data_IF_261318180737
#
_entry.id   IF_261318180737
#
_cell.length_a   1.000
_cell.length_b   1.000
_cell.length_c   1.000
_cell.angle_alpha   90.00
_cell.angle_beta   90.00
_cell.angle_gamma   90.00
#
_symmetry.space_group_name_H-M   'P 1'
#
loop_
_entity.id
_entity.type
_entity.pdbx_description
1 polymer ?
#
# COMPACT_ATOMS: atom_id res chain seq x y z
N UNK A 1 10.51 -15.91 15.98
CA UNK A 1 11.09 -16.35 14.67
C UNK A 1 11.70 -15.15 13.55
N UNK A 2 12.50 -15.18 13.04
CA UNK A 2 12.89 -13.77 11.92
C UNK A 2 12.20 -14.51 10.53
N UNK A 3 11.63 -13.38 9.77
CA UNK A 3 11.33 -13.58 7.91
C UNK A 3 11.54 -12.51 7.65
N UNK A 4 12.37 -12.00 8.04
CA UNK A 4 13.22 -10.58 7.67
C UNK A 4 13.99 -10.39 6.05
N UNK A 5 13.07 -9.68 5.07
CA UNK A 5 13.93 -9.65 3.89
C UNK A 5 13.26 -11.18 3.10
N UNK A 6 12.52 -12.00 3.59
CA UNK A 6 11.80 -13.20 3.10
C UNK A 6 11.09 -12.81 2.43
N UNK A 7 10.95 -13.87 0.70
CA UNK A 7 10.11 -13.26 -0.22
C UNK A 7 9.04 -14.32 0.02
N UNK A 8 8.26 -13.69 0.58
CA UNK A 8 6.28 -14.46 0.58
C UNK A 8 5.68 -14.21 -0.26
N UNK A 9 5.75 -13.38 -1.38
CA UNK A 9 4.98 -12.99 -1.93
C UNK A 9 3.55 -13.64 -2.79
N UNK A 10 2.68 -13.38 -2.73
CA UNK A 10 1.67 -13.78 -1.56
C UNK A 10 1.16 -15.48 -1.71
N UNK A 11 2.38 -15.72 -0.48
CA UNK A 11 1.77 -17.11 -0.02
C UNK A 11 -0.35 -16.97 0.79
N UNK A 12 -0.06 -18.43 1.30
CA UNK A 12 -1.44 -18.33 1.74
C UNK A 12 -0.97 -18.08 3.10
N UNK A 13 -1.31 -17.24 4.15
CA UNK A 13 -0.39 -17.39 5.58
C UNK A 13 -1.98 -17.26 6.49
N UNK A 14 -2.72 -17.57 5.64
CA UNK A 14 -4.71 -17.15 6.30
C UNK A 14 -4.66 -17.95 7.74
N UNK A 15 -4.28 -17.13 8.61
CA UNK A 15 -4.86 -17.56 10.15
C UNK A 15 -3.27 -17.65 11.15
N UNK A 16 -2.23 -17.45 10.11
CA UNK A 16 -1.00 -17.80 10.56
C UNK A 16 -0.62 -16.82 11.61
N UNK A 17 0.64 -17.77 12.54
CA UNK A 17 0.69 -17.49 14.24
C UNK A 17 2.13 -16.57 13.73
N UNK A 18 2.33 -15.48 14.03
CA UNK A 18 3.22 -14.39 13.55
C UNK A 18 3.45 -13.21 14.46
N UNK A 19 2.90 -13.57 15.86
CA UNK A 19 2.94 -12.96 16.90
C UNK A 19 4.63 -12.34 17.23
N UNK A 20 5.27 -11.11 17.21
CA UNK A 20 6.22 -10.80 17.75
C UNK A 20 7.29 -11.05 16.62
N UNK A 21 7.03 -11.76 15.88
CA UNK A 21 8.22 -12.41 14.12
C UNK A 21 8.52 -10.58 13.26
N UNK A 22 9.39 -10.79 13.13
CA UNK A 22 10.57 -9.76 12.41
C UNK A 22 10.36 -10.29 10.97
N UNK A 23 9.46 -9.01 10.54
CA UNK A 23 9.24 -9.09 9.07
C UNK A 23 9.88 -8.06 8.46
N UNK A 24 10.55 -7.20 9.03
CA UNK A 24 11.25 -6.07 8.77
C UNK A 24 11.58 -5.91 7.10
N UNK A 25 11.32 -5.74 5.92
CA UNK A 25 12.09 -5.84 4.74
C UNK A 25 10.95 -6.83 3.57
N UNK A 26 10.17 -7.82 4.72
CA UNK A 26 10.09 -8.95 3.66
C UNK A 26 8.99 -8.24 2.82
N UNK A 27 9.25 -9.08 1.85
CA UNK A 27 7.98 -8.87 0.38
C UNK A 27 6.93 -9.99 0.80
N UNK A 28 5.60 -9.74 1.01
CA UNK A 28 4.21 -9.56 1.05
C UNK A 28 3.54 -9.08 0.16
N UNK A 29 3.44 -9.00 -1.19
CA UNK A 29 2.65 -8.64 -1.90
C UNK A 29 2.06 -9.84 -2.47
N UNK A 30 0.34 -8.74 -2.44
CA UNK A 30 -0.41 -9.97 -2.82
C UNK A 30 -1.02 -11.11 -1.94
N UNK A 31 -0.05 -11.32 -0.64
CA UNK A 31 -0.38 -12.14 0.64
C UNK A 31 -1.64 -12.02 0.98
N UNK A 32 -2.20 -13.48 1.38
CA UNK A 32 -3.31 -13.95 2.45
C UNK A 32 -2.99 -13.85 4.09
N UNK A 33 -3.16 -12.69 4.38
CA UNK A 33 -3.18 -12.85 6.41
C UNK A 33 -4.25 -12.45 6.59
N UNK A 34 -5.60 -13.28 6.15
CA UNK A 34 -6.48 -13.26 6.61
C UNK A 34 -6.48 -13.60 8.11
N UNK A 35 -7.20 -12.80 8.85
CA UNK A 35 -7.18 -13.58 10.62
C UNK A 35 -5.99 -14.21 11.01
N UNK A 36 -4.55 -13.42 10.49
CA UNK A 36 -3.17 -13.93 10.90
C UNK A 36 -3.13 -13.11 12.75
N UNK A 37 -2.59 -13.65 13.31
CA UNK A 37 -1.82 -13.15 14.32
C UNK A 37 -0.40 -12.15 14.62
N UNK A 38 -0.30 -11.16 14.30
CA UNK A 38 0.64 -10.41 13.98
C UNK A 38 1.04 -9.15 15.33
N UNK A 39 0.34 -9.56 16.47
CA UNK A 39 0.49 -8.74 17.36
C UNK A 39 2.05 -8.12 17.55
N UNK A 40 2.22 -7.19 18.17
CA UNK A 40 3.70 -6.85 18.45
C UNK A 40 4.71 -7.00 17.43
N UNK A 41 4.44 -7.72 16.23
CA UNK A 41 5.16 -8.07 14.94
C UNK A 41 6.39 -6.56 14.10
N UNK A 42 7.18 -6.93 14.13
CA UNK A 42 8.32 -5.85 13.41
C UNK A 42 7.99 -5.90 12.12
N UNK A 43 7.92 -4.91 11.40
CA UNK A 43 7.06 -4.77 9.74
C UNK A 43 7.69 -3.55 9.25
N UNK A 44 8.74 -3.38 9.76
CA UNK A 44 9.66 -1.83 9.34
C UNK A 44 9.42 -1.96 7.78
N UNK A 45 9.10 -0.76 6.81
CA UNK A 45 9.34 -0.88 5.34
C UNK A 45 9.07 -2.65 4.90
N UNK A 46 7.82 -3.17 5.43
CA UNK A 46 7.51 -4.42 4.51
C UNK A 46 6.89 -3.84 3.48
N UNK A 47 6.99 -4.86 2.64
CA UNK A 47 6.11 -4.72 1.33
C UNK A 47 4.68 -5.29 1.01
N UNK A 48 3.32 -5.14 1.22
CA UNK A 48 2.10 -5.73 1.42
C UNK A 48 1.32 -5.12 0.43
N UNK A 49 2.05 -4.36 -0.69
CA UNK A 49 0.75 -4.14 -1.71
C UNK A 49 -0.60 -4.83 -2.35
N UNK A 50 -1.03 -4.80 -2.19
CA UNK A 50 -2.65 -5.41 -2.59
C UNK A 50 -2.44 -6.63 -1.66
N UNK A 51 -2.43 -6.48 -0.80
CA UNK A 51 -2.36 -8.13 0.53
C UNK A 51 -3.73 -7.97 0.97
N UNK A 52 -4.25 -9.14 1.49
CA UNK A 52 -5.33 -8.84 2.58
C UNK A 52 -4.71 -9.52 3.95
N UNK A 53 -5.28 -8.33 4.55
CA UNK A 53 -5.16 -8.50 6.45
C UNK A 53 -6.33 -8.39 6.80
N UNK A 54 -7.60 -9.11 6.25
CA UNK A 54 -9.02 -9.13 6.99
C UNK A 54 -9.05 -9.61 8.49
N UNK A 55 -9.58 -8.65 9.37
CA UNK A 55 -9.85 -9.80 10.92
C UNK A 55 -8.25 -10.35 10.96
N UNK A 56 -7.31 -9.69 10.67
CA UNK A 56 -6.29 -9.91 11.24
C UNK A 56 -5.78 -9.34 12.63
N UNK A 57 -5.17 -9.09 13.52
CA UNK A 57 -4.48 -8.89 14.83
C UNK A 57 -3.82 -8.29 14.66
N UNK A 58 -3.02 -7.13 14.62
CA UNK A 58 -1.66 -6.64 14.21
C UNK A 58 -1.51 -5.54 15.38
N UNK A 59 -1.82 -5.71 16.38
CA UNK A 59 -1.91 -4.45 17.91
C UNK A 59 -0.80 -4.44 18.11
N UNK A 60 -0.46 -3.03 18.27
CA UNK A 60 1.25 -3.12 18.44
C UNK A 60 2.34 -2.51 17.39
N UNK A 61 1.84 -3.47 16.58
CA UNK A 61 2.72 -3.74 15.18
C UNK A 61 3.50 -2.77 14.83
N UNK A 62 4.69 -2.39 14.67
CA UNK A 62 5.90 -1.64 14.02
C UNK A 62 5.71 -1.97 12.50
N UNK A 63 4.95 -0.92 12.20
CA UNK A 63 4.81 -0.65 10.20
C UNK A 63 5.18 0.72 9.76
N UNK A 64 6.20 1.19 10.72
CA UNK A 64 6.87 2.35 10.20
C UNK A 64 7.38 2.60 8.51
N UNK A 65 6.73 3.02 8.02
CA UNK A 65 6.92 3.28 6.31
C UNK A 65 6.83 2.26 6.26
N UNK A 66 6.15 0.85 6.06
CA UNK A 66 5.15 0.32 5.13
C UNK A 66 4.54 0.42 4.58
N UNK A 67 4.95 -0.56 3.07
CA UNK A 67 4.09 -0.05 1.84
C UNK A 67 2.53 -1.00 1.86
N UNK A 68 1.72 -0.43 1.94
CA UNK A 68 0.73 -1.19 2.43
C UNK A 68 -0.64 -0.68 0.88
N UNK A 69 -0.21 -0.03 -0.06
CA UNK A 69 -1.12 0.70 -1.35
C UNK A 69 -2.15 -0.68 -1.83
N UNK A 70 -3.73 -0.28 -1.55
CA UNK A 70 -4.69 -1.03 -1.77
C UNK A 70 -4.75 -2.44 -0.81
N UNK A 71 -4.02 -2.18 -0.07
CA UNK A 71 -3.78 -3.40 1.34
C UNK A 71 -5.72 -3.31 1.41
N UNK A 72 -6.43 -4.75 1.95
CA UNK A 72 -7.70 -4.81 2.43
C UNK A 72 -7.45 -5.16 3.49
N UNK A 73 -7.78 -4.21 4.85
CA UNK A 73 -7.63 -4.07 6.49
C UNK A 73 -9.48 -4.51 6.94
N UNK A 74 -10.01 -5.03 6.49
CA UNK A 74 -11.35 -4.62 6.75
C UNK A 74 -11.70 -6.08 8.07
N UNK A 75 -11.89 -4.69 9.27
CA UNK A 75 -12.12 -5.67 10.41
C UNK A 75 -10.72 -5.78 11.12
N UNK A 76 -9.48 -5.33 10.86
CA UNK A 76 -8.52 -5.88 11.11
C UNK A 76 -8.24 -4.91 12.77
N UNK A 77 -7.49 -5.73 13.68
CA UNK A 77 -6.87 -4.87 14.92
C UNK A 77 -5.52 -3.86 14.82
N UNK A 78 -5.36 -2.77 14.56
CA UNK A 78 -4.07 -2.33 14.53
C UNK A 78 -4.06 -1.24 16.07
N UNK A 79 -4.77 -1.22 16.93
CA UNK A 79 -4.64 -0.83 18.33
C UNK A 79 -3.46 -0.67 18.63
N UNK A 80 -2.52 0.52 18.97
CA UNK A 80 -1.28 0.98 19.33
C UNK A 80 -0.29 0.91 18.18
N UNK A 81 -0.72 0.47 16.67
CA UNK A 81 0.55 -0.06 16.03
C UNK A 81 1.02 1.61 15.19
N UNK A 82 2.89 1.28 15.29
CA UNK A 82 2.91 2.73 14.98
C UNK A 82 3.02 2.34 13.03
N UNK A 83 2.07 3.53 12.88
CA UNK A 83 2.30 3.83 11.07
C UNK A 83 2.75 4.90 10.40
N UNK A 84 3.96 5.03 11.29
CA UNK A 84 5.05 6.76 10.89
C UNK A 84 5.33 6.36 9.62
N UNK A 85 4.75 7.66 8.86
CA UNK A 85 5.17 7.27 7.21
C UNK A 85 4.50 6.50 6.33
N UNK A 86 3.76 5.91 6.74
CA UNK A 86 2.78 4.43 6.38
C UNK A 86 2.43 4.93 4.60
N UNK A 87 2.70 4.05 3.62
CA UNK A 87 2.18 4.20 2.36
C UNK A 87 0.32 3.30 2.53
N UNK A 88 -0.44 4.33 2.81
CA UNK A 88 -1.55 3.31 2.69
C UNK A 88 -2.36 3.70 1.57
N UNK A 89 -2.05 4.31 0.32
CA UNK A 89 -3.05 4.86 -0.50
C UNK A 89 -4.01 3.96 -1.22
N UNK A 90 -4.97 4.33 -1.55
CA UNK A 90 -6.45 3.60 -1.77
C UNK A 90 -6.45 2.29 -0.73
N UNK A 91 -5.74 2.20 0.54
CA UNK A 91 -6.07 0.88 1.15
C UNK A 91 -7.35 0.98 1.63
N UNK A 92 -8.15 -0.26 1.81
CA UNK A 92 -9.70 -0.21 2.56
C UNK A 92 -9.24 -0.46 4.10
N UNK A 93 -9.64 0.35 4.96
CA UNK A 93 -9.67 0.17 6.49
C UNK A 93 -10.66 0.67 7.10
N UNK A 94 -11.71 0.06 6.45
CA UNK A 94 -13.10 -0.13 6.43
C UNK A 94 -13.77 -0.78 8.09
N UNK A 95 -14.09 -0.37 9.05
CA UNK A 95 -14.52 -1.53 10.52
C UNK A 95 -12.71 -1.38 11.19
N UNK A 96 -11.79 -0.80 10.81
CA UNK A 96 -10.47 -1.34 11.06
C UNK A 96 -10.65 -0.56 12.82
N UNK A 97 -9.72 -1.58 13.68
CA UNK A 97 -9.43 -0.38 14.96
C UNK A 97 -7.82 -0.06 15.10
N UNK A 98 -8.32 1.52 14.87
CA UNK A 98 -6.37 2.27 15.16
C UNK A 98 -6.10 2.96 15.72
N UNK A 99 -7.44 2.44 17.11
CA UNK A 99 -7.23 3.46 18.10
C UNK A 99 -6.14 3.51 19.22
N UNK A 100 -5.29 4.30 19.59
CA UNK A 100 -4.33 4.40 19.61
C UNK A 100 -3.05 4.84 18.72
N UNK A 101 -2.95 4.47 17.22
CA UNK A 101 -2.29 4.22 16.59
C UNK A 101 -1.31 5.60 15.82
N UNK A 102 -0.18 5.66 15.94
CA UNK A 102 0.33 6.95 15.11
C UNK A 102 0.40 6.61 13.45
N UNK A 103 -0.15 7.66 13.56
CA UNK A 103 -0.39 7.64 11.79
C UNK A 103 0.34 9.07 11.23
N UNK A 104 1.13 9.27 11.69
CA UNK A 104 1.88 10.57 12.04
C UNK A 104 2.92 10.64 10.35
N UNK A 105 2.41 11.08 9.23
CA UNK A 105 2.96 11.60 8.27
C UNK A 105 2.66 10.13 7.00
N UNK A 106 1.22 9.63 7.79
CA UNK A 106 0.89 8.73 6.99
C UNK A 106 0.79 9.23 5.57
N UNK A 107 0.37 8.65 4.05
CA UNK A 107 0.09 8.99 2.81
C UNK A 107 -1.34 8.09 2.69
N UNK A 108 -2.84 8.70 2.89
CA UNK A 108 -4.01 8.30 3.14
C UNK A 108 -4.96 8.84 1.80
N UNK A 109 -4.39 8.95 0.72
CA UNK A 109 -5.36 9.39 -0.60
C UNK A 109 -5.86 8.03 -0.97
N UNK A 110 -7.42 9.00 -1.02
CA UNK A 110 -8.19 7.52 -1.74
C UNK A 110 -8.43 6.69 -0.40
N UNK A 111 -8.10 6.30 0.98
CA UNK A 111 -7.96 5.84 1.73
C UNK A 111 -9.78 5.21 1.83
N UNK A 112 -9.94 3.96 2.49
CA UNK A 112 -11.55 3.94 2.55
C UNK A 112 -11.31 3.68 4.33
N UNK A 113 -11.89 4.56 5.34
CA UNK A 113 -11.95 4.74 6.79
C UNK A 113 -13.16 4.30 7.05
N UNK A 114 -14.39 4.27 6.33
CA UNK A 114 -15.53 4.24 6.32
C UNK A 114 -15.97 3.07 7.68
N UNK A 115 -16.54 3.37 8.71
CA UNK A 115 -16.64 2.74 10.38
C UNK A 115 -15.53 2.56 11.66
N UNK A 116 -14.51 3.30 10.80
CA UNK A 116 -12.88 2.72 11.03
C UNK A 116 -12.84 3.51 12.84
N UNK A 117 -12.40 3.29 13.38
CA UNK A 117 -12.02 3.99 14.83
C UNK A 117 -10.91 4.23 15.10
N UNK A 118 -10.62 5.62 15.24
CA UNK A 118 -9.52 6.20 15.23
C UNK A 118 -9.66 7.02 16.58
N UNK A 119 -10.17 6.45 17.49
CA UNK A 119 -9.65 6.90 18.78
C UNK A 119 -8.61 7.34 19.47
N UNK A 120 -8.14 8.80 19.63
CA UNK A 120 -6.82 9.19 20.14
C UNK A 120 -5.74 8.44 19.36
N UNK A 121 -6.58 8.06 17.96
CA UNK A 121 -5.03 8.24 17.01
C UNK A 121 -4.18 9.39 16.38
N UNK A 122 -3.00 9.77 16.32
CA UNK A 122 -2.23 10.57 15.59
C UNK A 122 -2.11 10.55 14.55
N UNK A 123 -2.69 11.55 13.84
CA UNK A 123 -3.23 11.48 12.03
C UNK A 123 -2.16 13.09 11.81
N UNK A 124 -1.31 13.28 12.53
CA UNK A 124 -0.33 14.46 12.01
C UNK A 124 0.09 14.69 10.61
N UNK A 125 -0.27 15.62 9.79
CA UNK A 125 0.53 15.70 8.45
C UNK A 125 0.26 14.75 7.82
N UNK A 126 -0.89 13.99 8.21
CA UNK A 126 -1.43 12.55 7.06
C UNK A 126 -2.21 12.79 5.96
N UNK A 127 -1.93 12.86 4.57
CA UNK A 127 -2.29 12.73 3.49
C UNK A 127 -3.71 12.28 3.54
N UNK A 128 -4.76 13.07 3.56
CA UNK A 128 -6.26 12.61 3.14
C UNK A 128 -7.32 12.72 2.35
N UNK A 129 -6.42 13.15 1.14
CA UNK A 129 -6.99 13.41 -0.24
C UNK A 129 -7.68 12.61 -0.44
N UNK A 130 -8.71 12.69 -0.72
CA UNK A 130 -10.53 11.62 -0.81
C UNK A 130 -10.38 10.41 -0.09
N UNK A 131 -9.69 10.81 1.07
CA UNK A 131 -10.15 9.71 1.94
C UNK A 131 -11.62 9.43 2.43
N UNK A 132 -11.99 8.50 2.62
CA UNK A 132 -14.02 8.44 2.88
C UNK A 132 -13.86 8.08 4.22
N UNK A 133 -14.33 9.31 5.20
CA UNK A 133 -14.62 9.18 6.71
C UNK A 133 -15.56 8.73 7.50
N UNK A 134 -16.78 8.69 6.70
CA UNK A 134 -18.04 8.22 6.36
C UNK A 134 -18.35 7.57 8.40
N UNK A 135 -18.74 7.96 9.30
CA UNK A 135 -19.17 7.16 10.38
C UNK A 135 -18.27 6.47 10.80
N UNK A 136 -16.69 7.58 10.96
CA UNK A 136 -15.89 7.29 11.56
C UNK A 136 -16.05 7.47 13.24
N UNK A 137 -15.15 6.54 14.31
CA UNK A 137 -15.06 7.30 15.51
C UNK A 137 -13.89 8.43 15.79
N UNK A 138 -13.48 9.52 16.27
CA UNK A 138 -12.35 9.83 16.60
C UNK A 138 -12.36 10.92 17.72
N UNK A 139 -12.73 9.89 18.64
CA UNK A 139 -12.94 10.98 19.79
C UNK A 139 -11.15 11.15 20.26
N UNK A 140 -10.96 12.33 20.64
CA UNK A 140 -9.64 13.07 20.54
C UNK A 140 -8.50 12.48 19.87
N UNK A 141 -8.70 12.42 18.65
CA UNK A 141 -7.67 12.07 17.41
C UNK A 141 -7.10 13.14 17.28
N UNK A 142 -6.04 12.96 16.69
CA UNK A 142 -5.14 14.76 16.40
C UNK A 142 -4.59 14.70 14.68
N UNK A 143 -5.88 16.04 14.20
CA UNK A 143 -5.54 16.07 13.12
C UNK A 143 -5.33 17.61 12.82
N UNK A 144 -3.59 17.75 12.65
CA UNK A 144 -3.00 18.89 12.49
C UNK A 144 -2.36 18.97 11.29
N UNK A 145 -2.35 20.12 10.24
CA UNK A 145 -1.54 20.00 9.16
C UNK A 145 -1.97 19.07 8.30
N UNK A 146 -3.10 18.62 8.24
CA UNK A 146 -3.66 17.47 6.89
C UNK A 146 -3.95 18.41 5.59
N UNK A 147 -3.37 17.45 4.40
CA UNK A 147 -3.98 17.99 3.06
C UNK A 147 -5.28 16.60 3.30
N UNK A 148 -6.14 17.89 1.95
CA UNK A 148 -7.43 16.91 1.35
C UNK A 148 -8.53 16.45 2.13
N UNK A 149 -8.82 17.27 3.44
CA UNK A 149 -9.73 17.30 4.45
C UNK A 149 -10.89 18.38 3.88
N UNK A 150 -11.79 18.61 3.35
CA UNK A 150 -13.08 19.15 2.99
C UNK A 150 -13.61 19.61 4.65
N UNK A 151 -13.87 21.05 4.29
CA UNK A 151 -14.80 21.90 5.23
C UNK A 151 -16.14 20.95 5.76
N UNK A 152 -16.43 19.95 5.50
CA UNK A 152 -17.62 18.96 6.13
C UNK A 152 -16.75 18.23 6.96
N UNK A 153 -16.24 17.17 5.95
CA UNK A 153 -15.09 16.54 7.03
C UNK A 153 -14.54 17.01 8.57
N UNK A 154 -13.94 18.05 8.66
CA UNK A 154 -13.56 19.14 9.40
C UNK A 154 -14.54 19.31 10.61
N UNK A 155 -15.75 19.77 10.29
CA UNK A 155 -16.91 19.92 11.00
C UNK A 155 -17.15 18.74 12.28
N UNK A 156 -17.49 17.50 10.59
CA UNK A 156 -17.55 16.06 11.38
C UNK A 156 -16.76 15.44 12.51
N UNK A 157 -15.41 16.08 11.91
CA UNK A 157 -14.57 15.11 12.91
C UNK A 157 -14.79 16.10 14.47
N UNK A 158 -14.91 17.28 13.67
CA UNK A 158 -14.95 18.16 15.44
C UNK A 158 -15.70 18.00 16.62
N UNK A 159 -16.96 17.75 15.44
CA UNK A 159 -18.22 16.70 15.90
C UNK A 159 -17.85 15.33 16.70
N UNK A 160 -17.60 14.67 16.25
CA UNK A 160 -16.92 13.42 16.82
C UNK A 160 -16.18 13.30 18.05
N UNK A 161 -15.64 15.05 18.66
CA UNK A 161 -14.27 14.97 19.55
C UNK A 161 -12.55 14.96 19.40
N UNK A 162 -12.67 14.59 18.17
CA UNK A 162 -10.97 14.92 17.44
C UNK A 162 -10.75 16.54 17.89
N UNK A 163 -9.49 16.27 17.46
CA UNK A 163 -8.81 18.06 17.85
C UNK A 163 -8.04 18.07 16.58
N UNK A 164 -8.95 18.76 16.13
CA UNK A 164 -8.54 19.12 14.53
C UNK A 164 -8.45 20.73 14.42
N UNK A 165 -6.84 21.12 14.03
CA UNK A 165 -6.43 22.53 13.77
C UNK A 165 -7.35 23.36 12.84
N UNK A 166 -7.74 24.77 13.08
CA UNK A 166 -8.32 25.17 12.13
C UNK A 166 -7.49 25.71 11.08
N UNK A 167 -7.90 25.67 9.58
CA UNK A 167 -7.04 26.13 8.80
C UNK A 167 -7.11 27.77 9.36
N UNK A 168 -5.94 28.48 9.34
CA UNK A 168 -5.68 29.37 9.32
C UNK A 168 -5.45 29.93 7.94
N UNK A 169 -6.25 31.00 7.39
CA UNK A 169 -5.80 31.46 6.17
C UNK A 169 -4.25 31.39 6.24
N UNK A 170 -3.90 30.74 4.94
CA UNK A 170 -2.53 30.53 4.36
C UNK A 170 -1.62 31.89 4.20
N UNK A 171 -1.87 32.76 4.82
CA UNK A 171 -0.02 33.51 5.21
C UNK A 171 0.33 31.79 6.32
N UNK A 172 0.88 31.41 5.30
CA UNK A 172 2.06 29.87 5.64
C UNK A 172 3.01 31.17 6.24
N UNK A 173 3.36 30.75 7.55
CA UNK A 173 4.44 31.67 7.86
C UNK A 173 5.68 31.05 7.42
N UNK A 174 6.19 31.67 5.98
CA UNK A 174 7.21 31.50 5.24
C UNK A 174 8.21 30.03 5.54
N UNK A 175 7.40 28.80 4.97
CA UNK A 175 7.85 27.63 5.20
C UNK A 175 9.19 27.89 4.95
N UNK A 176 9.89 27.23 6.12
CA UNK A 176 11.50 27.02 6.06
C UNK A 176 12.13 26.55 4.96
N UNK A 177 12.76 27.32 4.57
CA UNK A 177 13.71 26.45 3.00
C UNK A 177 13.51 25.00 3.70
N UNK A 178 14.38 24.69 4.76
CA UNK A 178 15.25 23.37 5.11
C UNK A 178 13.64 22.66 5.60
N UNK A 179 12.41 22.94 5.64
CA UNK A 179 11.17 22.48 5.57
C UNK A 179 10.88 21.86 4.22
N UNK A 180 10.95 23.01 3.61
CA UNK A 180 10.58 22.30 2.18
C UNK A 180 10.95 21.35 1.65
N UNK A 181 12.10 21.43 1.27
CA UNK A 181 13.38 20.82 0.88
C UNK A 181 13.11 19.31 1.51
N UNK A 182 13.24 19.39 2.97
CA UNK A 182 12.68 17.95 3.68
C UNK A 182 11.26 17.20 2.88
N UNK A 183 10.50 18.10 2.94
CA UNK A 183 9.30 17.46 2.51
C UNK A 183 9.65 16.75 0.90
N UNK A 184 10.67 17.96 0.46
CA UNK A 184 10.50 17.54 -1.04
C UNK A 184 11.53 16.09 -1.05
N UNK A 185 12.38 16.12 -0.36
CA UNK A 185 13.17 14.67 -0.40
C UNK A 185 12.49 13.58 0.24
N UNK A 186 11.40 13.98 1.41
CA UNK A 186 10.35 12.66 1.67
C UNK A 186 9.53 11.93 0.45
N UNK A 187 9.55 12.91 -0.01
CA UNK A 187 8.42 12.91 -1.21
C UNK A 187 9.19 11.99 -2.13
N UNK A 188 10.42 12.38 -2.30
CA UNK A 188 11.24 11.44 -3.27
C UNK A 188 11.74 10.26 -2.92
N UNK A 189 11.79 9.75 -1.98
CA UNK A 189 11.91 8.72 -1.25
C UNK A 189 10.57 7.94 -1.33
N UNK A 190 9.46 8.52 -1.20
CA UNK A 190 8.30 7.85 -1.50
C UNK A 190 7.84 7.50 -2.70
N UNK A 191 8.54 8.04 -3.79
CA UNK A 191 8.16 7.53 -5.00
C UNK A 191 9.38 6.71 -5.23
N UNK A 192 10.68 7.02 -5.05
CA UNK A 192 12.09 6.18 -5.00
C UNK A 192 10.91 4.16 -4.94
N UNK A 193 10.65 4.59 -3.79
CA UNK A 193 10.16 3.13 -2.52
C UNK A 193 8.89 2.41 -4.01
N UNK A 194 8.01 3.08 -4.50
CA UNK A 194 6.92 2.87 -5.18
C UNK A 194 6.93 2.39 -6.51
N UNK A 195 8.13 3.04 -7.02
CA UNK A 195 8.72 2.62 -7.57
C UNK A 195 9.41 1.46 -7.90
N UNK A 196 10.22 1.11 -6.92
CA UNK A 196 10.81 0.13 -6.76
C UNK A 196 10.09 -1.20 -6.13
N UNK A 197 8.70 -0.89 -5.97
CA UNK A 197 7.78 -1.58 -5.53
C UNK A 197 7.02 -2.20 -6.88
N UNK A 198 6.42 -1.08 -8.25
CA UNK A 198 6.33 -1.56 -9.24
C UNK A 198 7.34 -2.67 -10.22
N UNK A 199 8.50 -1.92 -9.97
CA UNK A 199 9.38 -3.07 -10.72
C UNK A 199 9.30 -4.64 -9.90
N UNK A 200 9.51 -4.93 -8.50
CA UNK A 200 9.04 -5.91 -8.08
C UNK A 200 8.36 -6.75 -8.29
N UNK A 201 6.91 -6.38 -7.81
CA UNK A 201 5.39 -7.07 -8.55
C UNK A 201 5.46 -7.40 -9.73
N UNK A 202 6.06 -6.53 -10.95
CA UNK A 202 6.16 -6.55 -12.35
C UNK A 202 7.04 -8.01 -12.20
N UNK A 203 8.50 -7.86 -12.15
CA UNK A 203 9.00 -9.38 -11.97
C UNK A 203 8.79 -10.33 -11.39
N UNK A 204 7.96 -10.46 -9.73
CA UNK A 204 7.08 -11.57 -9.56
C UNK A 204 5.90 -11.79 -10.52
N UNK A 205 5.57 -11.13 -11.38
CA UNK A 205 4.48 -11.48 -12.18
C UNK A 205 4.96 -12.45 -13.29
N UNK A 206 6.52 -11.61 -13.96
CA UNK A 206 6.86 -12.37 -14.89
C UNK A 206 7.59 -13.63 -14.54
N UNK A 207 8.11 -14.04 -13.46
CA UNK A 207 8.26 -15.10 -12.91
C UNK A 207 7.38 -16.06 -12.71
N UNK A 208 6.22 -15.83 -12.12
CA UNK A 208 4.67 -16.40 -11.91
C UNK A 208 4.43 -17.09 -12.89
N UNK A 209 4.71 -16.50 -14.27
CA UNK A 209 4.33 -16.58 -15.57
C UNK A 209 5.28 -17.61 -16.06
N UNK A 210 6.40 -17.48 -16.55
CA UNK A 210 7.08 -18.34 -16.73
C UNK A 210 7.07 -19.77 -15.52
N UNK A 211 6.62 -19.70 -14.33
CA UNK A 211 6.47 -21.19 -13.57
C UNK A 211 5.17 -21.80 -14.50
N UNK A 212 4.47 -21.01 -14.57
CA UNK A 212 2.70 -21.78 -14.73
C UNK A 212 3.01 -22.09 -16.39
N UNK A 213 3.54 -21.37 -17.30
CA UNK A 213 4.11 -22.36 -18.55
C UNK A 213 5.38 -23.34 -18.20
N UNK A 214 5.91 -23.58 -17.95
CA UNK A 214 7.17 -24.59 -17.74
C UNK A 214 6.45 -25.84 -17.12
N UNK A 215 5.19 -25.38 -16.10
CA UNK A 215 4.03 -26.40 -15.10
C UNK A 215 3.49 -27.10 -16.05
N UNK A 216 2.73 -26.12 -17.25
CA UNK A 216 2.12 -26.89 -18.46
C UNK A 216 2.51 -27.38 -19.38
N UNK A 217 3.94 -27.09 -19.76
CA UNK A 217 4.69 -27.73 -20.64
C UNK A 217 4.97 -29.59 -19.90
N UNK A 218 5.04 -29.38 -18.50
CA UNK A 218 5.62 -30.74 -18.03
C UNK A 218 4.38 -31.69 -18.56
N UNK A 219 3.07 -31.33 -18.15
CA UNK A 219 1.45 -31.79 -18.46
C UNK A 219 1.73 -32.32 -19.53
N UNK A 220 1.95 -31.45 -20.77
CA UNK A 220 1.41 -31.73 -21.94
C UNK A 220 2.57 -32.81 -21.95
N UNK A 221 3.90 -32.65 -22.21
CA UNK A 221 4.98 -33.69 -22.21
C UNK A 221 4.46 -35.41 -21.14
N UNK A 222 3.99 -34.85 -20.52
CA UNK A 222 3.44 -36.40 -19.69
C UNK A 222 2.44 -36.98 -19.83
N UNK A 223 1.72 -36.21 -20.92
CA UNK A 223 0.74 -37.11 -22.15
C UNK A 223 -0.67 -36.81 -20.77
N UNK A 224 -0.68 -35.77 -20.04
CA UNK A 224 -1.57 -35.86 -18.87
C UNK A 224 -2.62 -34.48 -20.16
N UNK A 225 -3.57 -35.15 -20.50
CA UNK A 225 -4.22 -34.94 -21.46
C UNK A 225 -5.55 -33.63 -20.78
N UNK A 226 -5.42 -33.46 -19.40
CA UNK A 226 -6.74 -33.03 -18.63
C UNK A 226 -6.20 -31.19 -18.26
N UNK A 227 -5.50 -30.50 -19.29
CA UNK A 227 -5.20 -29.09 -18.90
C UNK A 227 -6.23 -28.30 -19.81
N UNK A 228 -7.04 -27.36 -19.03
CA UNK A 228 -8.25 -26.79 -19.20
C UNK A 228 -7.89 -26.50 -20.75
N UNK A 229 -8.64 -26.08 -21.53
CA UNK A 229 -8.17 -25.49 -22.95
C UNK A 229 -7.89 -24.00 -22.96
N UNK A 230 -8.63 -22.94 -21.83
CA UNK A 230 -8.40 -22.03 -21.70
C UNK A 230 -7.34 -21.52 -21.07
N UNK A 231 -6.20 -22.47 -20.75
CA UNK A 231 -5.20 -22.06 -19.97
C UNK A 231 -3.96 -21.34 -20.68
N UNK A 232 -3.93 -22.27 -22.01
CA UNK A 232 -3.03 -21.65 -23.00
C UNK A 232 -2.91 -20.30 -23.63
N UNK A 233 -4.40 -20.21 -24.25
CA UNK A 233 -4.33 -18.46 -24.38
C UNK A 233 -4.32 -17.46 -23.23
N UNK A 234 -4.97 -18.26 -21.73
CA UNK A 234 -4.63 -17.19 -21.03
C UNK A 234 -3.10 -16.86 -20.55
N UNK A 235 -2.05 -18.05 -20.91
CA UNK A 235 -0.59 -17.58 -21.14
C UNK A 235 0.12 -16.43 -21.94
N UNK A 236 -0.40 -17.26 -22.99
CA UNK A 236 -0.53 -15.68 -24.38
C UNK A 236 -0.65 -14.29 -24.36
N UNK A 237 -1.67 -14.39 -23.34
CA UNK A 237 -2.63 -12.74 -22.61
C UNK A 237 -1.46 -12.68 -21.84
N UNK A 238 -1.15 -13.65 -20.50
CA UNK A 238 -0.03 -12.73 -19.62
C UNK A 238 1.12 -12.16 -19.96
N UNK A 239 2.09 -12.85 -21.17
CA UNK A 239 2.99 -12.77 -22.01
C UNK A 239 2.73 -11.44 -22.93
N UNK A 240 1.81 -11.33 -23.34
CA UNK A 240 1.70 -9.66 -23.68
C UNK A 240 1.34 -8.48 -23.27
N UNK A 241 0.68 -8.93 -21.76
CA UNK A 241 0.82 -8.42 -20.65
C UNK A 241 2.24 -7.88 -20.13
N UNK A 242 2.80 -8.88 -20.06
CA UNK A 242 4.66 -8.39 -19.68
C UNK A 242 5.20 -7.47 -20.44
N UNK A 243 4.55 -7.62 -22.02
CA UNK A 243 5.88 -6.67 -22.89
C UNK A 243 4.96 -5.49 -22.84
N UNK A 244 3.97 -5.29 -22.54
CA UNK A 244 3.34 -3.61 -22.11
C UNK A 244 3.40 -3.03 -20.79
N UNK A 245 3.50 -4.09 -19.97
CA UNK A 245 4.26 -3.08 -19.00
C UNK A 245 5.84 -2.86 -18.34
N UNK A 246 6.44 -3.48 -19.50
CA UNK A 246 8.04 -3.48 -19.55
C UNK A 246 8.08 -1.98 -20.16
N UNK A 247 7.61 -1.45 -21.04
CA UNK A 247 7.42 -0.36 -21.71
C UNK A 247 6.92 0.60 -20.71
N UNK A 248 5.92 0.44 -20.08
CA UNK A 248 5.29 1.01 -18.93
C UNK A 248 6.20 1.56 -17.80
N UNK A 249 6.73 0.79 -17.56
CA UNK A 249 7.82 0.71 -16.24
C UNK A 249 9.39 1.37 -16.53
N UNK A 250 9.57 1.04 -17.60
CA UNK A 250 10.70 2.21 -18.81
C UNK A 250 10.48 2.96 -18.85
N UNK A 251 9.41 3.55 -18.90
CA UNK A 251 8.60 4.65 -19.66
C UNK A 251 9.10 5.32 -18.06
N UNK A 252 8.15 5.23 -16.82
CA UNK A 252 8.32 5.92 -15.82
C UNK A 252 9.92 6.10 -15.06
N UNK A 253 10.56 5.58 -15.14
CA UNK A 253 11.97 5.70 -14.93
C UNK A 253 12.77 6.20 -15.46
N UNK A 254 12.32 6.50 -17.36
CA UNK A 254 12.50 7.75 -17.98
C UNK A 254 12.36 9.01 -17.61
N UNK A 255 11.22 8.82 -17.36
CA UNK A 255 10.27 10.56 -17.38
C UNK A 255 10.75 11.00 -15.80
N UNK A 256 11.18 9.78 -15.01
CA UNK A 256 11.15 10.55 -13.64
C UNK A 256 12.74 11.01 -13.46
N UNK A 257 13.53 10.33 -14.05
CA UNK A 257 14.89 10.80 -14.26
C UNK A 257 15.18 12.83 -15.00
N UNK A 258 14.06 12.21 -15.92
CA UNK A 258 14.00 13.75 -16.58
C UNK A 258 13.73 14.62 -15.86
N UNK A 259 12.57 14.45 -14.91
CA UNK A 259 11.82 15.70 -13.78
C UNK A 259 12.29 15.77 -12.72
N UNK A 260 13.67 14.57 -12.26
CA UNK A 260 14.51 15.11 -11.15
C UNK A 260 15.35 16.12 -11.49
N UNK A 261 16.17 15.64 -13.04
CA UNK A 261 17.12 16.73 -13.35
C UNK A 261 17.07 18.20 -14.30
N UNK A 262 15.84 18.23 -14.10
CA UNK A 262 15.41 19.36 -14.97
C UNK A 262 14.10 20.69 -14.52
N UNK A 263 14.20 20.47 -13.01
CA UNK A 263 13.50 21.61 -12.25
C UNK A 263 14.56 21.97 -10.71
N UNK A 264 14.64 23.40 -10.76
CA UNK A 264 14.49 23.47 -9.59
C UNK A 264 13.36 23.02 -8.75
N UNK A 265 14.00 22.88 -7.86
CA UNK A 265 12.94 22.03 -6.27
C UNK A 265 11.77 23.02 -5.93
N UNK A 266 12.09 24.55 -6.11
CA UNK A 266 10.97 25.26 -5.13
C UNK A 266 9.87 25.79 -5.51
N UNK A 267 9.40 24.87 -6.90
CA UNK A 267 8.11 25.10 -7.34
C UNK A 267 7.77 23.82 -7.42
N UNK A 268 7.82 22.70 -6.84
CA UNK A 268 6.80 21.26 -6.92
C UNK A 268 5.51 21.43 -6.14
N UNK A 269 4.38 21.53 -6.94
CA UNK A 269 3.09 21.35 -5.99
C UNK A 269 2.82 19.84 -5.73
N UNK A 270 2.60 19.26 -4.71
CA UNK A 270 1.98 18.27 -4.63
C UNK A 270 0.86 17.18 -4.97
N UNK A 271 0.11 18.63 -5.77
CA UNK A 271 -0.60 17.90 -6.86
C UNK A 271 0.14 17.01 -8.10
N UNK A 272 1.18 17.50 -8.65
CA UNK A 272 1.42 17.01 -9.76
C UNK A 272 2.40 15.64 -9.39
N UNK A 273 2.21 15.19 -8.22
CA UNK A 273 2.22 13.62 -8.17
C UNK A 273 1.46 12.77 -7.13
N UNK A 274 0.31 13.56 -7.22
CA UNK A 274 -1.25 12.18 -6.86
C UNK A 274 -1.58 11.41 -7.87
N UNK A 275 -1.09 11.74 -9.35
CA UNK A 275 -1.34 11.06 -10.56
C UNK A 275 -0.54 10.52 -11.06
N UNK A 276 0.87 10.53 -10.69
CA UNK A 276 1.63 8.85 -11.14
C UNK A 276 1.82 8.04 -9.95
N UNK A 277 1.85 8.72 -8.61
CA UNK A 277 1.50 7.75 -7.76
C UNK A 277 0.16 6.75 -8.08
N UNK A 278 -1.18 7.23 -8.33
CA UNK A 278 -2.22 6.64 -8.87
C UNK A 278 -1.86 5.64 -10.00
N UNK A 279 -0.91 5.99 -11.07
CA UNK A 279 -0.62 5.50 -11.96
C UNK A 279 0.40 4.03 -11.63
N UNK A 280 1.39 4.64 -11.30
CA UNK A 280 2.20 3.28 -10.75
C UNK A 280 1.18 2.42 -9.58
N UNK A 281 0.36 2.75 -8.99
CA UNK A 281 -0.61 1.66 -8.20
C UNK A 281 -1.39 0.59 -8.98
N UNK A 282 -2.10 1.93 -9.95
CA UNK A 282 -2.73 0.54 -10.70
C UNK A 282 -2.31 0.04 -11.81
N UNK A 283 -0.67 0.06 -11.59
CA UNK A 283 -0.42 -0.91 -12.40
C UNK A 283 0.42 -1.93 -11.62
N UNK A 284 0.59 -1.99 -10.54
CA UNK A 284 0.65 -2.93 -9.42
C UNK A 284 -0.34 -3.50 -9.11
N UNK A 285 -1.53 -2.79 -9.02
CA UNK A 285 -3.07 -3.47 -8.64
C UNK A 285 -3.45 -4.16 -10.06
N UNK A 286 -3.26 -4.34 -11.23
CA UNK A 286 -3.20 -4.57 -12.48
C UNK A 286 -2.18 -5.87 -12.45
N UNK A 287 -1.45 -6.14 -12.09
CA UNK A 287 -0.11 -7.33 -11.89
C UNK A 287 -0.40 -8.01 -11.39
N UNK A 288 -0.91 -7.50 -9.31
CA UNK A 288 -1.82 -8.14 -8.40
C UNK A 288 -2.33 -9.14 -9.13
N UNK A 289 -3.63 -8.63 -9.79
CA UNK A 289 -4.77 -9.52 -10.27
C UNK A 289 -4.59 -10.29 -11.05
N UNK A 290 -3.31 -10.65 -12.17
CA UNK A 290 -2.96 -10.96 -12.84
C UNK A 290 -2.08 -12.56 -11.75
N UNK A 291 -1.57 -11.56 -10.91
CA UNK A 291 -0.97 -12.98 -9.90
C UNK A 291 -1.92 -13.70 -9.38
N UNK A 292 -2.92 -13.21 -8.93
CA UNK A 292 -4.08 -13.85 -8.05
C UNK A 292 -4.86 -14.48 -9.43
N UNK A 293 -4.89 -14.37 -10.32
CA UNK A 293 -5.65 -15.68 -11.48
C UNK A 293 -4.16 -16.68 -11.55
N UNK A 294 -3.16 -16.43 -11.95
CA UNK A 294 -1.75 -17.72 -12.06
C UNK A 294 -2.00 -18.37 -10.59
N UNK A 295 -2.18 -17.51 -9.73
CA UNK A 295 -2.72 -19.34 -8.61
C UNK A 295 -3.95 -19.86 -8.46
N UNK A 296 -5.01 -18.95 -9.18
CA UNK A 296 -6.17 -19.63 -9.22
C UNK A 296 -5.75 -20.93 -10.34
N UNK A 297 -5.08 -20.59 -11.47
CA UNK A 297 -4.97 -21.51 -12.29
C UNK A 297 -4.14 -22.95 -11.77
N UNK A 298 -3.11 -22.13 -11.18
CA UNK A 298 -1.88 -23.71 -10.31
C UNK A 298 -2.56 -23.97 -8.68
N UNK A 299 -3.93 -23.55 -8.55
CA UNK A 299 -4.84 -24.49 -7.60
C UNK A 299 -5.73 -25.29 -8.35
N UNK A 300 -5.88 -25.48 -9.89
CA UNK A 300 -6.41 -26.12 -10.08
C UNK A 300 -5.87 -26.98 -10.79
N UNK A 301 -4.61 -26.88 -11.58
CA UNK A 301 -4.13 -27.67 -11.68
C UNK A 301 -3.28 -29.07 -11.65
#
# INVERSE_FOLDING_TARGET
>A
ASLNEANLAGADLYGAQLSGVDLSGARLIAVVLDQAQLDGAKMVRVYLSDASLQQSNLRGADLNRAYLSGTRFNGANLQHADLHGVNLLSADLSQVDLSFASLNRAYMSDTTLEQANLAQADLRAADLTRARLHRTTAAQAIFKGNSGLSVQQRVALINAGAIVHPLLPIDEPDLDVDEVDRRVEEFKHDFEDRLLDLKYTFQFFQESVDVLNATVDDYVVAGRNNIPTVILPLIAEFRKAIDGFHQEVTGYEADRRARINNHELAHWHCEDFSDENIHIRNAIYKLTQYIRQIRQIWRSL
#
